data_IF_523725513761
#
_entry.id   IF_523725513761
#
_cell.length_a   1.000
_cell.length_b   1.000
_cell.length_c   1.000
_cell.angle_alpha   90.00
_cell.angle_beta   90.00
_cell.angle_gamma   90.00
#
_symmetry.space_group_name_H-M   'P 1'
#
loop_
_entity.id
_entity.type
_entity.pdbx_description
1 polymer ?
#
# COMPACT_ATOMS: atom_id res chain seq x y z
N UNK A 1 5.19 -1.36 -10.12
CA UNK A 1 4.29 0.05 -10.14
C UNK A 1 4.10 -0.48 -8.07
N UNK A 2 4.53 0.83 -7.81
CA UNK A 2 3.74 1.54 -6.27
C UNK A 2 2.84 2.20 -6.48
N UNK A 3 1.46 2.22 -5.24
CA UNK A 3 0.36 2.56 -5.17
C UNK A 3 0.42 3.21 -3.69
N UNK A 4 0.55 4.80 -3.32
CA UNK A 4 1.12 4.87 -2.31
C UNK A 4 -0.53 5.91 -1.34
N UNK A 5 -0.83 5.58 -0.55
CA UNK A 5 -2.25 6.52 0.02
C UNK A 5 -2.21 7.19 1.05
N UNK A 6 -1.05 8.03 1.06
CA UNK A 6 -0.92 9.04 1.85
C UNK A 6 -0.72 10.32 1.52
N UNK A 7 0.31 11.50 2.11
CA UNK A 7 0.71 12.32 1.61
C UNK A 7 2.06 12.02 1.16
N UNK A 8 2.47 12.51 0.37
CA UNK A 8 4.29 12.11 -0.06
C UNK A 8 4.63 12.85 1.15
N UNK A 9 4.52 14.15 1.73
CA UNK A 9 5.51 14.74 2.42
C UNK A 9 5.56 14.25 4.06
N UNK A 10 4.57 13.07 4.67
CA UNK A 10 4.93 12.27 5.47
C UNK A 10 5.66 11.17 5.48
N UNK A 11 6.31 10.64 3.60
CA UNK A 11 7.21 9.60 4.29
C UNK A 11 8.48 9.98 2.93
N UNK A 12 8.74 11.05 3.22
CA UNK A 12 9.29 12.55 2.15
C UNK A 12 10.80 11.28 1.94
N UNK A 13 11.14 11.01 2.81
CA UNK A 13 12.78 10.09 2.72
C UNK A 13 12.64 9.19 2.36
N UNK A 14 11.96 8.11 2.68
CA UNK A 14 11.47 7.10 2.49
C UNK A 14 11.08 6.68 0.72
N UNK A 15 10.41 7.50 0.30
CA UNK A 15 9.86 8.34 -0.76
C UNK A 15 10.70 8.62 -1.83
N UNK A 16 12.05 9.48 -1.19
CA UNK A 16 13.24 9.99 -1.95
C UNK A 16 14.55 8.60 -1.90
N UNK A 17 14.38 7.66 -0.68
CA UNK A 17 15.36 6.46 -0.94
C UNK A 17 15.16 5.60 -2.30
N UNK A 18 13.64 5.32 -2.03
CA UNK A 18 12.95 4.33 -3.03
C UNK A 18 12.91 4.98 -4.74
N UNK A 19 13.13 6.25 -4.52
CA UNK A 19 13.83 6.75 -6.40
C UNK A 19 14.67 6.74 -6.16
N UNK A 20 15.91 7.00 -5.59
CA UNK A 20 17.00 7.06 -5.74
C UNK A 20 17.72 5.28 -6.10
N UNK A 21 17.59 4.47 -5.30
CA UNK A 21 17.59 2.86 -5.65
C UNK A 21 16.87 2.25 -6.84
N UNK A 22 15.72 2.90 -7.01
CA UNK A 22 14.47 2.67 -7.92
C UNK A 22 14.17 3.81 -9.12
N UNK A 23 15.25 3.96 -9.96
CA UNK A 23 14.76 5.36 -10.58
C UNK A 23 13.51 4.84 -11.98
N UNK A 24 13.58 3.66 -12.83
CA UNK A 24 12.36 3.47 -13.31
C UNK A 24 10.97 2.95 -12.24
N UNK A 25 11.00 2.89 -10.86
CA UNK A 25 9.51 2.79 -10.16
C UNK A 25 8.40 4.27 -10.34
N UNK A 26 7.14 3.97 -10.99
CA UNK A 26 6.42 4.60 -10.66
C UNK A 26 5.71 4.64 -9.26
N UNK A 27 5.52 5.56 -8.70
CA UNK A 27 4.54 6.14 -7.61
C UNK A 27 3.78 6.85 -8.18
N UNK A 28 2.43 6.02 -7.59
CA UNK A 28 1.02 7.02 -7.54
C UNK A 28 0.44 7.28 -6.27
N UNK A 29 0.36 8.41 -5.91
CA UNK A 29 0.04 8.91 -4.84
C UNK A 29 -1.52 9.55 -4.61
N UNK A 30 -2.05 8.88 -3.55
CA UNK A 30 -3.72 9.23 -3.43
C UNK A 30 -3.91 9.34 -2.25
N UNK A 31 -3.81 11.09 -1.41
CA UNK A 31 -4.17 11.36 -0.75
C UNK A 31 -5.28 10.85 0.33
N UNK A 32 -6.07 10.08 -0.10
CA UNK A 32 -7.74 9.45 0.26
C UNK A 32 -7.51 7.66 0.18
N UNK A 33 -8.70 7.23 0.87
CA UNK A 33 -9.25 5.62 0.30
C UNK A 33 -9.83 6.17 -0.81
N UNK A 34 -11.13 7.12 -0.63
CA UNK A 34 -11.67 7.29 -2.25
C UNK A 34 -10.98 7.85 -3.29
N UNK A 35 -9.59 8.64 -3.42
CA UNK A 35 -9.00 8.91 -4.36
C UNK A 35 -8.45 7.54 -4.59
N UNK A 36 -7.96 6.54 -3.63
CA UNK A 36 -7.05 5.38 -4.21
C UNK A 36 -8.21 4.24 -4.94
N UNK A 37 -9.43 4.34 -4.12
CA UNK A 37 -10.69 3.62 -4.83
C UNK A 37 -10.81 4.20 -6.32
N UNK A 38 -11.06 5.15 -6.65
CA UNK A 38 -11.21 5.84 -8.08
C UNK A 38 -9.46 5.55 -9.04
N UNK A 39 -8.97 5.75 -8.42
CA UNK A 39 -8.05 5.03 -8.96
C UNK A 39 -7.75 3.79 -9.54
N UNK A 40 -7.88 2.72 -8.90
CA UNK A 40 -8.33 1.37 -8.88
C UNK A 40 -9.22 0.91 -9.17
N UNK A 41 -10.12 1.77 -9.75
CA UNK A 41 -11.24 1.19 -10.66
C UNK A 41 -10.93 1.44 -11.98
N UNK A 42 -10.48 3.13 -12.37
CA UNK A 42 -10.02 3.35 -13.53
C UNK A 42 -8.69 2.30 -13.84
N UNK A 43 -8.19 1.85 -13.32
CA UNK A 43 -6.96 1.16 -13.69
C UNK A 43 -6.76 -0.55 -13.59
N UNK A 44 -7.86 -0.95 -13.08
CA UNK A 44 -7.99 -2.25 -12.71
C UNK A 44 -7.40 -2.90 -13.86
N UNK A 45 -7.58 -3.32 -14.95
CA UNK A 45 -7.34 -4.11 -16.23
C UNK A 45 -5.39 -3.85 -16.28
N UNK A 46 -5.53 -2.89 -16.35
CA UNK A 46 -3.28 -2.69 -16.14
C UNK A 46 -2.93 -2.97 -15.28
N UNK A 47 -3.73 -3.00 -14.14
CA UNK A 47 -3.03 -3.01 -12.66
C UNK A 47 -2.94 -4.81 -12.82
N UNK A 48 -4.19 -5.42 -13.33
CA UNK A 48 -4.10 -6.89 -13.26
C UNK A 48 -3.02 -7.61 -14.33
N UNK A 49 -2.78 -6.93 -14.90
CA UNK A 49 -1.34 -7.38 -16.09
C UNK A 49 -0.13 -7.11 -15.80
N UNK A 50 0.01 -6.12 -14.39
CA UNK A 50 1.49 -6.13 -14.23
C UNK A 50 1.72 -7.00 -12.84
N UNK A 51 3.31 -7.41 -13.30
CA UNK A 51 3.90 -8.37 -12.44
C UNK A 51 3.87 -7.88 -11.22
N UNK A 52 4.86 -6.47 -11.16
CA UNK A 52 4.93 -5.79 -10.04
C UNK A 52 3.63 -4.45 -9.51
N UNK A 53 2.50 -4.84 -8.81
CA UNK A 53 2.01 -4.01 -7.90
C UNK A 53 2.08 -4.01 -6.62
N UNK A 54 2.38 -3.08 -5.80
CA UNK A 54 2.22 -2.81 -4.07
C UNK A 54 1.43 -1.75 -3.79
N UNK A 55 0.30 -1.86 -3.04
CA UNK A 55 0.06 -0.78 -2.44
C UNK A 55 0.49 -0.53 -0.76
N UNK A 56 0.67 0.61 -0.47
CA UNK A 56 1.47 1.35 0.85
C UNK A 56 0.21 2.06 1.41
N UNK A 57 -0.22 2.07 2.81
CA UNK A 57 -1.05 2.92 3.47
C UNK A 57 -0.88 2.88 4.77
N UNK A 58 -1.08 3.91 5.54
CA UNK A 58 -1.67 3.84 7.06
C UNK A 58 -2.84 2.57 7.25
N UNK A 59 -2.33 2.29 8.90
CA UNK A 59 -3.89 1.52 9.31
C UNK A 59 -4.75 2.21 9.41
N UNK A 60 -5.37 3.43 9.00
CA UNK A 60 -7.15 4.46 9.02
C UNK A 60 -7.29 4.94 8.70
N UNK A 61 -7.98 5.24 7.85
CA UNK A 61 -8.33 6.78 7.20
C UNK A 61 -9.04 7.05 7.87
N UNK A 62 -8.82 8.00 9.07
CA UNK A 62 -9.47 8.86 9.72
C UNK A 62 -10.53 9.18 9.30
N UNK A 63 -10.91 9.97 8.37
CA UNK A 63 -11.61 10.96 7.96
C UNK A 63 -12.55 10.66 7.03
N UNK A 64 -12.66 8.45 6.59
CA UNK A 64 -13.33 8.58 5.64
C UNK A 64 -14.43 6.97 6.46
N UNK A 65 -13.83 6.78 7.43
CA UNK A 65 -14.25 5.71 8.45
C UNK A 65 -13.75 4.60 7.74
N UNK A 66 -12.68 4.12 6.97
CA UNK A 66 -12.50 3.49 6.25
C UNK A 66 -10.89 2.35 6.80
N UNK A 67 -10.89 1.20 6.40
CA UNK A 67 -9.48 0.42 6.85
C UNK A 67 -8.75 0.11 5.98
N UNK A 68 -7.34 -0.21 5.92
CA UNK A 68 -6.80 -1.33 4.71
C UNK A 68 -7.44 -2.48 4.74
N UNK A 69 -8.42 -2.87 5.35
CA UNK A 69 -8.39 -4.22 4.74
C UNK A 69 -9.64 -3.83 3.92
N UNK A 70 -10.35 -2.49 3.46
CA UNK A 70 -11.16 -2.02 2.42
C UNK A 70 -10.63 -2.23 1.36
N UNK A 71 -9.25 -2.01 1.58
CA UNK A 71 -8.49 -2.23 0.23
C UNK A 71 -8.46 -3.64 -0.55
N UNK A 72 -8.39 -4.72 0.59
CA UNK A 72 -8.46 -6.11 0.00
C UNK A 72 -9.84 -6.74 -0.50
N UNK A 73 -10.90 -5.64 0.19
CA UNK A 73 -12.00 -6.12 -0.20
C UNK A 73 -12.33 -5.73 -1.65
N UNK A 74 -11.92 -4.61 -1.85
CA UNK A 74 -11.54 -3.83 -3.19
C UNK A 74 -10.80 -4.13 -3.89
N UNK A 75 -9.59 -5.15 -4.02
CA UNK A 75 -8.74 -5.89 -5.19
C UNK A 75 -9.57 -7.02 -5.03
N UNK A 76 -10.73 -7.94 -4.14
CA UNK A 76 -11.23 -9.12 -4.65
C UNK A 76 -12.68 -8.62 -5.69
N UNK A 77 -13.23 -7.53 -4.99
CA UNK A 77 -14.15 -6.86 -6.17
C UNK A 77 -13.89 -6.95 -7.58
N UNK A 78 -12.61 -5.92 -7.71
CA UNK A 78 -11.73 -6.03 -9.09
C UNK A 78 -11.55 -7.03 -9.63
N UNK A 79 -11.61 -7.83 -8.92
CA UNK A 79 -10.57 -9.06 -10.13
C UNK A 79 -9.19 -8.83 -9.79
N UNK A 80 -8.62 -7.63 -9.22
CA UNK A 80 -7.05 -7.72 -9.13
C UNK A 80 -6.30 -8.48 -8.92
N UNK A 81 -6.77 -9.71 -8.47
CA UNK A 81 -5.60 -10.96 -7.67
C UNK A 81 -5.58 -10.47 -6.22
N UNK A 82 -4.27 -11.64 -5.39
CA UNK A 82 -3.91 -11.70 -4.47
C UNK A 82 -2.75 -10.45 -4.51
N UNK A 83 -2.33 -9.01 -4.10
CA UNK A 83 -1.72 -8.24 -4.35
C UNK A 83 -0.67 -7.68 -3.25
N UNK A 84 -0.15 -7.43 -2.92
CA UNK A 84 0.96 -7.27 -1.36
C UNK A 84 -0.28 -5.65 -0.44
N UNK A 85 0.05 -5.67 -0.04
CA UNK A 85 -0.35 -4.46 0.74
C UNK A 85 0.39 -4.12 2.02
N UNK A 86 1.41 -3.31 2.25
CA UNK A 86 2.11 -2.46 3.38
C UNK A 86 1.41 -1.71 3.67
N UNK A 87 1.03 -2.51 5.15
CA UNK A 87 0.22 -1.06 6.01
C UNK A 87 1.41 -0.60 7.33
N UNK A 88 1.61 0.59 7.00
CA UNK A 88 2.14 1.46 8.09
C UNK A 88 1.82 1.81 9.11
N UNK A 89 1.99 1.58 10.26
CA UNK A 89 1.17 1.96 11.44
C UNK A 89 2.34 2.14 12.76
N UNK A 90 2.08 2.98 14.18
CA UNK A 90 2.65 3.13 15.27
C UNK A 90 2.74 2.30 16.13
N UNK A 91 1.94 1.18 15.76
CA UNK A 91 1.79 -0.05 16.66
C UNK A 91 1.19 -1.34 15.98
N UNK A 92 1.93 -2.44 15.76
CA UNK A 92 1.51 -3.37 15.37
C UNK A 92 0.51 -4.27 16.33
N UNK A 93 0.77 -4.10 17.35
CA UNK A 93 -0.04 -4.76 18.83
C UNK A 93 -1.44 -4.08 18.55
N UNK A 94 -1.04 -2.88 18.70
CA UNK A 94 -2.62 -2.33 18.98
C UNK A 94 -3.91 -2.66 17.66
N UNK A 95 -2.95 -2.84 16.47
CA UNK A 95 -3.95 -2.95 15.24
C UNK A 95 -4.05 -4.34 15.28
N UNK A 96 -3.38 -5.60 15.54
CA UNK A 96 -3.62 -6.94 15.57
C UNK A 96 -4.96 -7.15 16.81
N UNK A 97 -4.37 -6.16 18.02
CA UNK A 97 -5.35 -6.59 18.79
C UNK A 97 -7.12 -6.22 18.15
N UNK A 98 -7.19 -5.37 17.46
CA UNK A 98 -8.75 -4.81 16.27
C UNK A 98 -8.70 -5.75 15.12
N UNK A 99 -7.79 -6.60 14.48
CA UNK A 99 -8.09 -7.06 13.40
C UNK A 99 -6.97 -8.28 13.70
N UNK A 100 -7.34 -9.34 14.35
CA UNK A 100 -6.42 -10.46 15.18
C UNK A 100 -6.37 -11.49 13.73
N UNK A 101 -7.11 -11.34 12.69
CA UNK A 101 -6.77 -12.46 11.53
C UNK A 101 -6.39 -11.80 10.47
N UNK A 102 -5.29 -11.44 9.92
CA UNK A 102 -5.05 -10.56 8.78
C UNK A 102 -4.84 -11.04 7.83
N UNK A 103 -5.30 -10.82 6.68
CA UNK A 103 -5.36 -11.06 5.22
C UNK A 103 -3.74 -11.23 5.04
N UNK A 104 -3.60 -12.61 4.40
CA UNK A 104 -2.06 -12.45 4.27
C UNK A 104 -1.25 -11.88 2.85
N UNK A 105 -2.36 -10.73 2.46
CA UNK A 105 -2.45 -9.86 1.08
C UNK A 105 -1.43 -8.91 2.28
N UNK A 106 -1.36 -8.61 3.93
CA UNK A 106 -1.49 -6.99 4.42
C UNK A 106 0.05 -7.98 5.14
N UNK A 107 0.71 -7.33 5.10
CA UNK A 107 2.04 -6.80 5.76
C UNK A 107 2.15 -5.90 6.20
N UNK A 108 2.43 -5.66 7.86
CA UNK A 108 2.69 -4.68 8.78
C UNK A 108 4.01 -4.20 9.11
N UNK A 109 4.24 -2.50 9.39
CA UNK A 109 5.15 -2.50 9.33
C UNK A 109 5.01 -1.00 10.48
N UNK A 110 5.98 -0.91 11.29
CA UNK A 110 6.24 0.15 12.00
C UNK A 110 7.61 1.06 12.04
N UNK A 111 8.93 0.47 11.22
CA UNK A 111 9.68 1.18 10.96
C UNK A 111 9.80 1.40 9.50
N UNK A 112 9.76 2.38 8.99
CA UNK A 112 10.96 3.02 7.58
C UNK A 112 11.15 1.67 6.92
N UNK A 113 12.87 1.70 7.30
CA UNK A 113 13.58 0.35 6.96
C UNK A 113 12.85 -0.79 6.59
N UNK A 114 12.10 -1.67 7.70
CA UNK A 114 11.00 -2.21 7.11
C UNK A 114 10.69 -2.70 5.71
N UNK A 115 10.11 -1.30 5.81
CA UNK A 115 8.97 -1.11 4.91
C UNK A 115 9.41 -0.95 3.50
N UNK A 116 11.15 -0.15 3.68
CA UNK A 116 12.20 -0.02 2.60
C UNK A 116 12.37 -1.02 1.78
N UNK A 117 12.87 -2.54 3.14
CA UNK A 117 13.46 -3.54 2.84
C UNK A 117 11.93 -4.65 1.54
N UNK A 118 10.91 -4.39 2.68
CA UNK A 118 10.14 -4.93 1.97
C UNK A 118 9.88 -4.40 0.52
N UNK A 119 9.79 -2.87 -0.04
CA UNK A 119 9.25 -2.41 -0.85
C UNK A 119 10.71 -3.19 -2.38
N UNK A 120 11.65 -2.85 -1.84
CA UNK A 120 12.78 -3.25 -2.55
C UNK A 120 13.25 -4.84 -2.73
N UNK A 121 13.04 -5.53 -2.03
CA UNK A 121 12.08 -7.14 -2.58
C UNK A 121 11.28 -7.20 -3.28
N UNK A 122 10.13 -6.57 -3.90
CA UNK A 122 9.16 -6.27 -4.65
C UNK A 122 9.67 -5.98 -6.23
N UNK A 123 10.54 -4.59 -5.64
CA UNK A 123 11.29 -3.69 -6.87
C UNK A 123 12.27 -5.19 -7.47
N UNK A 124 12.94 -5.57 -7.00
CA UNK A 124 14.28 -6.58 -7.21
C UNK A 124 13.54 -7.59 -8.29
N UNK A 125 12.95 -7.86 -8.25
CA UNK A 125 12.37 -9.11 -9.42
C UNK A 125 11.65 -8.59 -10.53
#
# INVERSE_FOLDING_TARGET
MLLWIDSPENDRMLIEEIKRNYASVKINFQLSYKEAQKFLNENADDIRQREIFVTICRAYYGSESKSFTDIVRLFQRLAIGRRPIAVYTMSTIALLQKTPNLPEEIKVFESPEDLFDFISGYLSK
#
